data_IF_605460411232
#
_entry.id   IF_605460411232
#
_cell.length_a   1.000
_cell.length_b   1.000
_cell.length_c   1.000
_cell.angle_alpha   90.00
_cell.angle_beta   90.00
_cell.angle_gamma   90.00
#
_symmetry.space_group_name_H-M   'P 1'
#
loop_
_entity.id
_entity.type
_entity.pdbx_description
1 polymer ?
#
# COMPACT_ATOMS: atom_id res chain seq x y z
N UNK A 1 5.82 -49.14 -38.71
CA UNK A 1 7.00 -48.42 -39.04
C UNK A 1 6.35 -47.24 -39.47
N UNK A 2 6.12 -46.05 -38.89
CA UNK A 2 6.87 -44.58 -39.46
C UNK A 2 6.66 -43.82 -38.60
N UNK A 3 7.94 -43.33 -38.00
CA UNK A 3 8.14 -42.28 -37.38
C UNK A 3 8.05 -41.22 -38.23
N UNK A 4 7.20 -40.13 -37.96
CA UNK A 4 7.82 -38.85 -38.45
C UNK A 4 8.17 -38.33 -37.34
N UNK A 5 9.53 -37.89 -37.27
CA UNK A 5 10.24 -36.79 -36.70
C UNK A 5 10.25 -35.32 -37.02
N UNK A 6 9.60 -34.40 -35.96
CA UNK A 6 9.78 -33.32 -36.45
C UNK A 6 10.78 -31.99 -35.44
N UNK A 7 11.75 -31.69 -36.73
CA UNK A 7 12.72 -31.10 -35.85
C UNK A 7 12.72 -29.62 -35.26
N UNK A 8 13.53 -29.50 -34.39
CA UNK A 8 13.48 -28.39 -33.69
C UNK A 8 14.90 -27.04 -33.99
N UNK A 9 14.87 -26.46 -34.56
CA UNK A 9 15.89 -25.47 -35.13
C UNK A 9 15.50 -24.04 -34.05
N UNK A 10 17.18 -24.03 -33.46
CA UNK A 10 17.47 -22.87 -32.32
C UNK A 10 17.51 -21.37 -33.22
N UNK A 11 16.30 -20.52 -32.51
CA UNK A 11 16.34 -19.40 -33.39
C UNK A 11 17.46 -18.82 -32.17
N UNK A 12 17.94 -17.60 -32.83
CA UNK A 12 19.24 -16.91 -32.43
C UNK A 12 18.27 -15.68 -31.54
N UNK A 13 19.88 -15.57 -30.67
CA UNK A 13 19.80 -14.20 -29.43
C UNK A 13 19.93 -13.01 -30.24
N UNK A 14 19.38 -11.55 -30.48
CA UNK A 14 19.86 -10.65 -30.35
C UNK A 14 20.81 -9.68 -29.66
N UNK A 15 21.66 -9.74 -30.18
CA UNK A 15 22.64 -9.07 -28.88
C UNK A 15 22.66 -7.16 -28.33
N UNK A 16 22.92 -7.00 -27.29
CA UNK A 16 22.96 -5.88 -26.46
C UNK A 16 23.57 -4.96 -27.07
N UNK A 17 23.21 -3.91 -27.69
CA UNK A 17 23.99 -2.51 -28.07
C UNK A 17 24.69 -1.72 -27.02
N UNK A 18 25.59 -1.36 -27.49
CA UNK A 18 26.72 -0.78 -26.05
C UNK A 18 26.84 0.75 -25.97
N UNK A 19 27.07 1.01 -24.36
CA UNK A 19 26.89 2.13 -23.96
C UNK A 19 27.77 3.12 -24.78
N UNK A 20 27.26 4.53 -24.74
CA UNK A 20 28.61 5.94 -25.30
C UNK A 20 29.21 6.20 -24.82
N UNK A 21 30.34 6.03 -24.64
CA UNK A 21 31.96 6.94 -23.73
C UNK A 21 30.99 8.18 -23.74
N UNK A 22 31.13 9.18 -23.05
CA UNK A 22 31.82 10.38 -22.20
C UNK A 22 33.01 10.68 -23.24
N UNK A 23 33.32 11.56 -23.55
CA UNK A 23 34.39 12.08 -24.47
C UNK A 23 34.40 13.90 -23.90
N UNK A 24 35.43 13.84 -23.17
CA UNK A 24 35.86 15.65 -22.84
C UNK A 24 36.91 16.15 -23.70
N UNK A 25 36.96 17.00 -24.49
CA UNK A 25 38.05 18.24 -24.64
C UNK A 25 37.35 19.43 -24.90
N UNK A 26 37.93 20.70 -24.98
CA UNK A 26 38.29 21.61 -24.35
C UNK A 26 37.27 23.12 -24.75
N UNK A 27 37.67 24.18 -24.00
CA UNK A 27 37.66 25.90 -23.60
C UNK A 27 37.26 26.27 -24.92
N UNK A 28 37.12 27.41 -24.77
CA UNK A 28 37.18 29.02 -25.01
C UNK A 28 36.67 29.43 -26.74
N UNK A 29 36.01 30.69 -27.03
CA UNK A 29 35.92 31.61 -27.74
C UNK A 29 34.68 32.64 -27.51
N UNK A 30 35.50 33.48 -27.26
CA UNK A 30 35.56 34.78 -26.42
C UNK A 30 34.53 36.69 -27.62
N UNK A 31 33.28 36.69 -27.46
CA UNK A 31 32.74 37.94 -28.65
C UNK A 31 32.22 38.63 -27.10
N UNK A 32 33.00 39.59 -26.96
CA UNK A 32 32.45 40.41 -26.60
C UNK A 32 31.52 41.79 -27.36
N UNK A 33 30.18 41.92 -26.87
CA UNK A 33 29.67 43.05 -27.05
C UNK A 33 29.62 43.91 -26.25
N UNK A 34 29.67 44.87 -26.19
CA UNK A 34 29.72 45.96 -25.00
C UNK A 34 28.49 47.05 -25.42
N UNK A 35 27.38 47.12 -25.04
CA UNK A 35 26.39 48.15 -24.71
C UNK A 35 25.72 48.40 -23.42
N UNK A 36 26.51 49.45 -23.24
CA UNK A 36 26.19 51.06 -21.65
C UNK A 36 24.85 50.45 -21.43
N UNK A 37 24.57 50.17 -20.04
CA UNK A 37 24.24 50.77 -19.09
C UNK A 37 23.14 51.39 -18.97
N UNK A 38 21.56 51.34 -18.82
CA UNK A 38 21.01 52.21 -18.29
C UNK A 38 20.89 51.69 -16.78
N UNK A 39 21.42 52.62 -15.99
CA UNK A 39 20.75 52.83 -14.38
C UNK A 39 19.61 52.66 -14.62
N UNK A 40 18.76 51.47 -13.37
CA UNK A 40 17.72 51.61 -12.97
C UNK A 40 17.70 50.50 -11.77
N UNK A 41 18.59 51.60 -10.47
CA UNK A 41 17.87 51.30 -9.28
C UNK A 41 17.67 49.66 -8.78
N UNK A 42 19.02 49.26 -8.67
CA UNK A 42 19.00 47.45 -7.20
C UNK A 42 18.31 48.21 -6.31
N UNK A 43 17.56 47.96 -5.80
CA UNK A 43 17.24 47.67 -4.65
C UNK A 43 16.24 46.72 -4.29
N UNK A 44 17.32 45.12 -3.39
CA UNK A 44 16.19 44.66 -3.23
C UNK A 44 15.66 44.98 -2.35
N UNK A 45 13.81 44.65 -2.76
CA UNK A 45 12.95 44.98 -1.57
C UNK A 45 12.93 43.31 -1.22
N UNK A 46 13.59 43.22 0.07
CA UNK A 46 13.42 42.30 1.26
C UNK A 46 12.54 42.81 1.87
N UNK A 47 11.52 42.79 1.29
CA UNK A 47 10.41 43.32 1.92
C UNK A 47 10.04 42.22 2.95
N UNK A 48 10.13 42.74 4.60
CA UNK A 48 9.60 41.56 5.81
C UNK A 48 8.80 41.27 5.65
N UNK A 49 7.33 41.58 5.26
CA UNK A 49 5.83 41.09 5.29
C UNK A 49 6.21 39.98 4.19
N UNK A 50 6.39 40.35 2.42
CA UNK A 50 6.26 39.03 2.13
C UNK A 50 7.25 37.81 2.10
N UNK A 51 8.40 37.94 2.80
CA UNK A 51 9.05 36.93 3.64
C UNK A 51 8.27 36.30 4.91
N UNK A 52 7.47 36.99 5.45
CA UNK A 52 6.52 36.78 7.01
C UNK A 52 5.21 36.36 6.44
N UNK A 53 4.58 36.57 5.24
CA UNK A 53 3.76 36.17 4.43
C UNK A 53 4.00 34.57 3.74
N UNK A 54 5.38 34.52 3.37
CA UNK A 54 5.35 33.17 2.92
C UNK A 54 5.40 32.03 4.16
N UNK A 55 6.13 32.78 4.89
CA UNK A 55 6.44 32.11 6.22
C UNK A 55 5.45 31.33 7.41
N UNK A 56 4.12 32.51 6.94
CA UNK A 56 2.50 32.29 7.28
C UNK A 56 1.67 31.16 6.57
N UNK A 57 2.28 31.20 5.12
CA UNK A 57 2.09 30.86 4.51
C UNK A 57 2.58 28.75 4.30
N UNK A 58 3.75 28.59 4.70
CA UNK A 58 4.01 27.36 4.94
C UNK A 58 3.67 27.18 6.44
N UNK A 59 3.18 27.41 7.12
CA UNK A 59 2.28 27.44 8.63
C UNK A 59 0.97 26.87 8.89
N UNK A 60 0.77 27.07 7.35
CA UNK A 60 -0.92 26.95 6.83
C UNK A 60 -1.68 25.90 6.22
N UNK A 61 -1.10 24.93 6.15
CA UNK A 61 -1.14 23.85 4.88
C UNK A 61 -0.82 22.91 5.64
N UNK A 62 0.26 22.48 6.32
CA UNK A 62 0.47 21.38 7.29
C UNK A 62 0.78 21.50 8.56
N UNK A 63 0.30 22.76 9.55
CA UNK A 63 0.12 22.48 10.79
C UNK A 63 1.53 22.07 11.26
N UNK A 64 2.58 22.08 11.17
CA UNK A 64 3.81 21.93 11.45
C UNK A 64 4.49 23.46 11.82
N UNK A 65 5.19 23.29 13.05
CA UNK A 65 6.09 24.61 13.20
C UNK A 65 7.58 24.48 12.08
N UNK A 66 8.00 26.01 12.04
CA UNK A 66 8.84 26.06 11.04
C UNK A 66 10.13 25.24 10.70
N UNK A 67 10.67 25.52 10.01
CA UNK A 67 11.93 24.33 9.75
C UNK A 67 11.62 22.35 9.95
N UNK A 68 10.24 22.26 10.12
CA UNK A 68 9.61 20.85 10.29
C UNK A 68 8.86 20.57 9.05
N UNK A 69 9.12 19.24 8.37
CA UNK A 69 9.05 18.74 7.40
C UNK A 69 8.28 17.25 7.43
N UNK A 70 7.33 16.61 6.55
CA UNK A 70 6.98 15.47 6.83
C UNK A 70 7.37 14.95 6.07
N UNK A 71 8.69 13.11 6.49
CA UNK A 71 9.27 12.49 5.12
C UNK A 71 8.45 10.79 5.45
N UNK A 72 9.24 10.25 4.68
CA UNK A 72 8.47 8.73 4.75
C UNK A 72 9.56 7.89 4.82
N UNK A 73 9.83 6.56 5.73
CA UNK A 73 10.53 6.09 5.80
C UNK A 73 11.13 5.09 4.67
N UNK A 74 12.06 4.77 4.46
CA UNK A 74 12.68 3.90 3.04
C UNK A 74 11.84 2.35 3.31
N UNK A 75 11.55 1.86 4.45
CA UNK A 75 11.38 0.17 4.49
C UNK A 75 9.81 0.76 5.05
N UNK A 76 9.22 1.08 5.43
CA UNK A 76 7.89 1.07 6.02
C UNK A 76 6.64 2.05 5.10
N UNK A 77 7.48 2.98 4.56
CA UNK A 77 6.45 4.18 4.18
C UNK A 77 5.49 4.80 5.11
N UNK A 78 6.48 4.72 6.56
CA UNK A 78 5.57 5.83 7.43
C UNK A 78 5.85 7.24 7.52
N UNK A 79 4.82 8.15 7.50
CA UNK A 79 5.60 9.25 8.00
C UNK A 79 6.47 9.50 9.07
N UNK A 80 6.87 9.99 9.16
CA UNK A 80 7.40 11.00 10.27
C UNK A 80 8.25 12.27 10.13
N UNK A 81 8.48 13.07 11.22
CA UNK A 81 8.58 14.65 11.42
C UNK A 81 10.51 15.11 11.25
N UNK A 82 10.57 15.51 10.53
CA UNK A 82 12.02 15.77 10.18
C UNK A 82 12.31 17.22 10.10
N UNK A 83 13.14 17.96 11.49
CA UNK A 83 13.35 19.14 11.49
C UNK A 83 14.47 19.50 10.51
N UNK A 84 14.27 20.59 9.49
CA UNK A 84 15.64 20.56 8.33
C UNK A 84 16.77 21.74 8.99
N UNK A 85 16.18 21.95 9.94
CA UNK A 85 17.63 22.86 10.54
C UNK A 85 18.19 22.26 11.74
N UNK A 86 18.08 21.21 12.31
CA UNK A 86 18.66 20.37 13.39
C UNK A 86 19.20 19.56 13.05
N UNK A 87 18.44 19.18 11.91
CA UNK A 87 18.51 17.30 11.49
C UNK A 87 17.50 16.15 12.56
N UNK A 88 16.99 16.76 13.23
CA UNK A 88 16.17 16.02 14.40
C UNK A 88 15.28 15.16 13.64
N UNK A 89 14.88 14.06 13.90
CA UNK A 89 13.94 13.04 13.23
C UNK A 89 13.40 12.44 14.30
N UNK A 90 11.68 12.73 14.45
CA UNK A 90 10.84 11.93 14.96
C UNK A 90 9.42 11.48 14.90
N UNK A 91 8.62 10.39 15.55
CA UNK A 91 7.80 9.97 15.19
C UNK A 91 6.52 10.83 15.76
N UNK A 92 6.45 10.98 16.65
CA UNK A 92 5.68 12.68 17.27
C UNK A 92 5.41 13.45 16.74
N UNK A 93 4.35 14.38 16.86
CA UNK A 93 4.47 15.75 16.24
C UNK A 93 5.45 16.72 17.22
N UNK A 94 5.95 17.51 16.79
CA UNK A 94 6.52 18.43 17.11
C UNK A 94 6.27 19.37 18.52
N UNK A 95 6.57 19.71 19.37
CA UNK A 95 5.90 21.04 20.23
C UNK A 95 5.68 22.05 19.01
N UNK A 96 4.57 22.82 19.69
CA UNK A 96 3.84 23.82 18.95
C UNK A 96 3.42 23.67 17.56
N UNK A 97 2.78 22.07 17.35
CA UNK A 97 2.28 21.94 16.14
C UNK A 97 0.46 21.66 16.22
N UNK A 98 0.23 22.48 15.32
CA UNK A 98 -1.34 22.51 15.44
C UNK A 98 -2.11 21.38 14.68
N UNK A 99 -2.77 20.15 15.58
CA UNK A 99 -2.51 19.11 15.71
C UNK A 99 -3.54 18.78 15.23
N UNK A 100 -4.83 20.00 14.90
CA UNK A 100 -5.95 19.45 14.19
C UNK A 100 -5.64 19.49 12.49
N UNK A 101 -4.97 21.02 12.43
CA UNK A 101 -4.70 20.99 11.10
C UNK A 101 -3.12 19.90 10.13
N UNK A 102 -2.55 19.77 11.37
CA UNK A 102 -1.73 18.01 10.64
C UNK A 102 -2.39 17.18 10.74
N UNK A 103 -3.47 16.88 11.66
CA UNK A 103 -4.31 15.70 10.90
C UNK A 103 -4.89 15.79 9.69
N UNK A 104 -5.59 16.93 9.28
CA UNK A 104 -6.22 17.16 8.01
C UNK A 104 -4.61 17.27 7.11
N UNK A 105 -4.08 17.56 7.50
CA UNK A 105 -3.10 17.04 6.28
C UNK A 105 -2.24 16.56 6.01
N UNK A 106 -1.97 15.43 7.25
CA UNK A 106 -2.12 14.24 7.63
C UNK A 106 -2.82 13.28 6.38
N UNK A 107 -4.53 13.42 6.55
CA UNK A 107 -5.44 12.93 5.99
C UNK A 107 -5.31 13.25 4.68
N UNK A 108 -5.43 14.31 4.15
CA UNK A 108 -5.20 14.71 2.53
C UNK A 108 -3.68 14.25 1.84
N UNK A 109 -2.57 14.29 2.35
CA UNK A 109 -1.01 14.08 1.87
C UNK A 109 -0.45 12.78 2.35
N UNK A 110 -0.87 11.83 3.48
CA UNK A 110 0.18 11.11 4.17
C UNK A 110 -0.64 10.15 4.64
N UNK A 111 -2.01 9.71 4.11
CA UNK A 111 -2.59 8.12 4.61
C UNK A 111 -2.83 7.08 4.70
N UNK A 112 -1.24 6.87 5.48
CA UNK A 112 -1.21 5.37 5.37
C UNK A 112 -1.35 5.18 6.93
N UNK A 113 -2.23 3.60 7.12
CA UNK A 113 -2.19 2.79 7.73
C UNK A 113 -2.87 3.33 9.20
N UNK A 114 -3.69 3.90 9.56
CA UNK A 114 -4.20 3.42 10.38
C UNK A 114 -5.46 4.56 10.73
N UNK A 115 -6.63 3.80 11.00
CA UNK A 115 -7.84 4.80 11.40
C UNK A 115 -8.48 5.45 9.92
N UNK A 116 -8.63 4.70 9.00
CA UNK A 116 -10.70 5.23 8.91
C UNK A 116 -11.00 3.78 7.67
N UNK A 117 -11.97 3.50 8.40
CA UNK A 117 -13.40 2.71 7.68
C UNK A 117 -13.64 3.10 6.39
N UNK A 118 -12.89 3.57 5.64
CA UNK A 118 -14.38 4.28 4.39
C UNK A 118 -13.03 3.72 3.12
N UNK A 119 -13.80 2.58 2.74
CA UNK A 119 -14.18 2.47 1.28
C UNK A 119 -13.73 3.35 -0.03
N UNK A 120 -12.56 3.83 -0.30
CA UNK A 120 -11.53 4.52 -1.35
C UNK A 120 -10.48 3.77 -1.71
N UNK A 121 -10.23 2.45 -1.95
CA UNK A 121 -9.09 2.69 -2.52
C UNK A 121 -8.37 2.58 -3.69
N UNK A 122 -7.58 2.51 -4.19
CA UNK A 122 -6.89 3.01 -5.18
C UNK A 122 -7.97 2.38 -6.36
N UNK A 123 -8.25 3.12 -7.66
CA UNK A 123 -8.79 3.05 -8.69
C UNK A 123 -9.00 1.50 -9.08
N UNK A 124 -10.57 0.72 -8.66
CA UNK A 124 -10.93 -0.43 -9.10
C UNK A 124 -9.85 -1.52 -7.85
N UNK A 125 -9.07 -1.41 -6.86
CA UNK A 125 -8.59 -1.83 -5.70
C UNK A 125 -10.03 -2.09 -4.52
N UNK A 126 -10.60 -3.41 -3.92
CA UNK A 126 -11.01 -3.51 -2.81
C UNK A 126 -10.15 -3.90 -1.27
N UNK A 127 -10.20 -3.79 -0.17
CA UNK A 127 -9.79 -4.19 0.81
C UNK A 127 -10.62 -5.34 1.40
N UNK A 128 -10.41 -6.52 1.98
CA UNK A 128 -11.35 -7.92 2.31
C UNK A 128 -10.32 -8.48 3.47
N UNK A 129 -11.44 -8.60 4.50
CA UNK A 129 -10.55 -9.84 5.37
C UNK A 129 -11.19 -11.42 5.35
N UNK A 130 -10.60 -12.25 5.63
CA UNK A 130 -11.59 -13.69 5.49
C UNK A 130 -11.00 -14.28 6.24
N UNK A 131 -11.87 -15.25 6.89
CA UNK A 131 -11.77 -16.73 7.47
C UNK A 131 -11.65 -17.56 6.37
N UNK A 132 -10.43 -18.25 6.21
CA UNK A 132 -10.50 -19.81 5.76
C UNK A 132 -10.23 -21.11 7.06
N UNK A 133 -10.88 -22.24 6.37
CA UNK A 133 -11.04 -23.34 7.02
C UNK A 133 -10.62 -23.87 5.64
N UNK A 134 -9.72 -24.88 5.69
CA UNK A 134 -9.07 -26.03 4.71
C UNK A 134 -9.60 -27.18 5.54
N UNK A 135 -9.42 -28.24 4.06
CA UNK A 135 -10.02 -29.85 4.34
C UNK A 135 -8.78 -30.24 3.32
N UNK A 136 -9.25 -31.70 3.27
CA UNK A 136 -8.23 -33.00 2.89
C UNK A 136 -7.78 -32.62 1.68
N UNK A 137 -9.24 -32.15 1.04
CA UNK A 137 -8.79 -31.58 -0.95
C UNK A 137 -8.48 -30.57 -0.76
N UNK A 138 -8.26 -29.27 0.00
CA UNK A 138 -7.43 -28.06 -0.71
C UNK A 138 -6.42 -28.56 -0.75
N UNK A 139 -5.77 -27.56 -2.25
CA UNK A 139 -4.65 -27.48 -2.77
C UNK A 139 -3.28 -27.57 -2.09
N UNK A 140 -3.33 -27.51 -0.11
CA UNK A 140 -2.06 -27.50 0.30
C UNK A 140 -2.90 -27.63 1.70
N UNK A 141 -3.05 -29.15 2.38
CA UNK A 141 -3.75 -29.21 3.09
C UNK A 141 -2.99 -29.41 4.71
N UNK A 142 -2.16 -28.15 4.85
CA UNK A 142 -1.65 -27.47 6.36
C UNK A 142 -1.51 -26.30 6.13
N UNK A 143 -1.16 -26.06 7.33
CA UNK A 143 -1.51 -24.19 7.47
C UNK A 143 -0.40 -24.24 8.59
N UNK A 144 -0.71 -22.76 9.35
CA UNK A 144 0.18 -22.55 10.86
C UNK A 144 -0.08 -23.64 11.89
N UNK A 145 -1.44 -23.73 12.30
CA UNK A 145 -2.55 -24.25 13.58
C UNK A 145 -1.98 -26.12 12.69
N UNK A 146 -2.35 -26.51 11.71
CA UNK A 146 -2.27 -28.11 11.61
C UNK A 146 -1.09 -28.27 10.95
N UNK A 147 -0.21 -29.57 10.51
CA UNK A 147 0.61 -29.47 9.95
C UNK A 147 0.24 -30.94 8.89
N UNK A 148 -0.93 -31.04 9.29
CA UNK A 148 -1.59 -32.18 8.52
C UNK A 148 -2.96 -32.61 8.26
N UNK A 149 -3.77 -31.76 7.52
CA UNK A 149 -5.07 -31.24 7.69
C UNK A 149 -5.89 -32.10 6.89
N UNK A 150 -6.81 -33.31 7.56
CA UNK A 150 -7.17 -34.40 7.26
C UNK A 150 -9.00 -34.11 7.11
N UNK A 151 -9.50 -33.03 8.16
CA UNK A 151 -11.16 -33.25 7.77
C UNK A 151 -11.59 -33.29 6.41
N UNK A 152 -13.10 -33.80 6.27
CA UNK A 152 -13.54 -33.44 4.95
C UNK A 152 -13.75 -32.01 4.50
N UNK A 153 -13.82 -31.87 3.40
CA UNK A 153 -15.14 -30.27 3.16
C UNK A 153 -16.31 -30.47 3.76
N UNK A 154 -17.13 -31.46 3.73
CA UNK A 154 -18.13 -31.14 5.19
C UNK A 154 -18.07 -30.60 6.23
N UNK A 155 -17.34 -31.30 6.72
CA UNK A 155 -16.56 -30.84 8.16
C UNK A 155 -16.11 -29.06 8.54
N UNK A 156 -15.31 -29.11 7.16
CA UNK A 156 -14.93 -27.50 7.17
C UNK A 156 -15.92 -26.47 6.92
N UNK A 157 -17.30 -27.03 6.35
CA UNK A 157 -18.67 -25.85 6.01
C UNK A 157 -18.90 -25.85 7.20
N UNK A 158 -19.15 -26.94 7.74
CA UNK A 158 -19.65 -26.95 9.66
C UNK A 158 -19.09 -26.27 10.25
N UNK A 159 -17.62 -26.42 10.39
CA UNK A 159 -16.83 -25.71 11.25
C UNK A 159 -17.46 -24.09 10.96
N UNK A 160 -17.24 -23.67 9.36
CA UNK A 160 -17.51 -22.63 8.83
C UNK A 160 -18.70 -21.56 9.26
N UNK A 161 -20.19 -22.94 8.90
CA UNK A 161 -21.20 -22.08 9.78
C UNK A 161 -21.50 -21.63 11.10
N UNK A 162 -20.38 -22.44 11.68
CA UNK A 162 -20.39 -22.12 13.51
C UNK A 162 -19.85 -21.12 13.61
N UNK A 163 -18.83 -20.57 12.71
CA UNK A 163 -18.41 -18.96 12.87
C UNK A 163 -19.12 -18.05 12.37
N UNK A 164 -19.66 -18.35 11.29
CA UNK A 164 -20.81 -17.41 10.50
C UNK A 164 -21.68 -16.88 11.90
N UNK A 165 -22.34 -18.21 12.78
CA UNK A 165 -23.33 -17.91 13.23
C UNK A 165 -22.98 -17.51 14.77
N UNK A 166 -21.47 -17.32 15.06
CA UNK A 166 -20.93 -16.23 16.44
C UNK A 166 -20.71 -15.30 15.43
N UNK A 167 -20.51 -14.98 14.30
CA UNK A 167 -20.67 -12.93 13.60
C UNK A 167 -21.56 -12.80 13.04
N UNK A 168 -22.79 -13.33 13.13
CA UNK A 168 -23.99 -13.00 12.62
C UNK A 168 -24.66 -12.57 13.89
N UNK A 169 -24.38 -13.20 15.07
CA UNK A 169 -25.21 -12.95 16.22
C UNK A 169 -24.27 -12.11 17.02
N UNK A 170 -23.55 -11.07 16.45
CA UNK A 170 -22.34 -10.35 17.32
C UNK A 170 -21.93 -10.43 18.61
N UNK A 171 -21.53 -12.00 18.62
CA UNK A 171 -20.87 -12.73 19.73
C UNK A 171 -18.79 -12.69 19.44
N UNK A 172 -18.59 -12.69 18.20
CA UNK A 172 -17.66 -12.24 17.54
C UNK A 172 -17.24 -11.90 16.57
N UNK A 173 -16.56 -10.81 16.34
CA UNK A 173 -15.82 -10.47 15.09
C UNK A 173 -15.34 -11.45 14.17
N UNK A 174 -15.45 -11.49 12.33
CA UNK A 174 -14.58 -11.84 11.87
C UNK A 174 -13.34 -11.78 11.84
N UNK A 175 -12.62 -11.03 12.45
CA UNK A 175 -11.55 -10.81 12.47
C UNK A 175 -10.62 -11.09 14.09
N UNK A 176 -11.58 -11.69 15.24
CA UNK A 176 -11.14 -12.14 15.83
C UNK A 176 -10.81 -13.72 15.87
N UNK A 177 -12.20 -14.16 15.18
CA UNK A 177 -12.21 -15.92 14.61
C UNK A 177 -11.27 -16.38 13.64
N UNK A 178 -10.80 -15.37 12.52
CA UNK A 178 -9.46 -15.62 12.10
C UNK A 178 -8.37 -15.65 12.64
N UNK A 179 -8.12 -14.54 13.70
CA UNK A 179 -6.78 -15.01 14.40
C UNK A 179 -6.40 -15.93 15.17
N UNK A 180 -7.42 -16.99 15.93
CA UNK A 180 -7.28 -18.23 16.38
C UNK A 180 -7.99 -19.67 15.47
N UNK A 181 -9.06 -19.06 14.57
CA UNK A 181 -9.04 -20.35 13.52
C UNK A 181 -9.27 -20.36 12.33
N UNK A 182 -8.44 -19.28 11.32
CA UNK A 182 -8.05 -19.65 10.33
C UNK A 182 -6.87 -20.43 9.82
N UNK A 183 -7.18 -20.91 8.63
CA UNK A 183 -6.25 -21.69 7.95
C UNK A 183 -5.10 -20.81 7.42
N UNK A 184 -5.13 -19.51 7.15
CA UNK A 184 -4.32 -18.37 6.44
C UNK A 184 -3.12 -17.59 7.39
N UNK A 185 -2.08 -17.44 6.75
CA UNK A 185 -0.94 -16.72 7.39
C UNK A 185 -1.70 -15.28 7.56
N UNK A 186 -2.28 -14.86 6.93
CA UNK A 186 -3.62 -13.52 7.37
C UNK A 186 -4.08 -13.47 8.68
N UNK A 187 -4.32 -14.77 9.79
CA UNK A 187 -4.69 -14.91 10.98
C UNK A 187 -3.87 -13.73 11.59
N UNK A 188 -2.87 -13.91 11.84
CA UNK A 188 -1.88 -12.89 11.96
C UNK A 188 -2.32 -11.29 11.92
N UNK A 189 -2.98 -10.87 10.87
CA UNK A 189 -4.12 -9.38 10.50
C UNK A 189 -5.18 -9.36 10.92
N UNK A 190 -5.51 -10.62 11.38
CA UNK A 190 -7.22 -10.54 12.19
C UNK A 190 -7.59 -11.00 10.74
N UNK A 191 -7.55 -11.68 9.70
CA UNK A 191 -8.13 -11.85 8.37
C UNK A 191 -7.26 -11.27 7.41
N UNK A 192 -6.98 -9.89 7.48
CA UNK A 192 -6.77 -8.85 6.20
C UNK A 192 -5.79 -9.36 5.68
N UNK A 193 -6.46 -8.89 4.40
CA UNK A 193 -5.62 -9.43 2.85
C UNK A 193 -4.98 -8.44 2.45
N UNK A 194 -5.49 -7.15 2.76
CA UNK A 194 -5.11 -5.91 2.34
C UNK A 194 -5.92 -5.69 1.06
N UNK A 195 -5.59 -4.85 0.04
CA UNK A 195 -6.37 -4.08 -0.96
C UNK A 195 -5.66 -5.10 -1.98
N UNK A 196 -6.95 -5.59 -3.12
CA UNK A 196 -6.36 -5.94 -4.16
C UNK A 196 -7.31 -5.80 -5.05
N UNK A 197 -7.08 -5.55 -6.66
CA UNK A 197 -7.57 -5.34 -7.81
C UNK A 197 -8.25 -6.95 -8.35
N UNK A 198 -8.92 -6.87 -9.31
CA UNK A 198 -9.07 -7.89 -10.21
C UNK A 198 -7.75 -8.51 -10.60
N UNK A 199 -8.06 -9.88 -10.80
CA UNK A 199 -6.91 -11.02 -10.98
C UNK A 199 -5.66 -11.41 -10.30
N UNK A 200 -5.71 -10.80 -8.84
CA UNK A 200 -5.09 -11.09 -8.16
C UNK A 200 -5.55 -12.20 -6.89
N UNK A 201 -6.32 -12.51 -6.84
CA UNK A 201 -7.13 -13.60 -5.83
C UNK A 201 -7.95 -14.96 -6.89
N UNK A 202 -7.51 -16.15 -6.10
CA UNK A 202 -8.85 -16.90 -6.97
C UNK A 202 -10.29 -16.33 -7.42
N UNK A 203 -10.61 -16.80 -8.73
CA UNK A 203 -11.43 -16.10 -9.25
C UNK A 203 -13.13 -16.45 -8.39
N UNK A 204 -13.49 -17.58 -7.54
CA UNK A 204 -14.71 -17.59 -7.10
C UNK A 204 -14.57 -16.32 -5.41
N UNK A 205 -13.27 -16.45 -5.27
CA UNK A 205 -13.27 -15.52 -4.00
C UNK A 205 -13.38 -14.29 -4.70
N UNK A 206 -12.46 -13.85 -5.80
CA UNK A 206 -12.18 -12.97 -6.40
C UNK A 206 -14.33 -12.33 -6.08
N UNK A 207 -14.55 -12.80 -7.13
CA UNK A 207 -16.18 -12.75 -7.50
C UNK A 207 -17.24 -12.85 -6.35
N UNK A 208 -17.03 -13.17 -5.11
CA UNK A 208 -17.48 -13.00 -4.08
C UNK A 208 -17.54 -11.48 -3.20
N UNK A 209 -15.85 -11.33 -3.59
CA UNK A 209 -15.06 -10.13 -2.87
C UNK A 209 -15.82 -8.71 -3.29
N UNK A 210 -15.78 -8.69 -4.63
CA UNK A 210 -16.02 -7.63 -5.75
C UNK A 210 -17.72 -7.46 -5.85
N UNK A 211 -18.17 -8.50 -5.01
CA UNK A 211 -19.74 -8.12 -4.89
C UNK A 211 -20.51 -7.62 -3.98
N UNK A 212 -19.66 -7.82 -2.71
CA UNK A 212 -19.87 -7.33 -0.85
C UNK A 212 -20.10 -5.56 -1.37
N UNK A 213 -20.37 -5.35 -0.67
CA UNK A 213 -20.71 -3.74 -0.21
C UNK A 213 -19.66 -3.89 1.06
N UNK A 214 -18.91 -2.54 1.07
CA UNK A 214 -17.51 -2.33 2.29
C UNK A 214 -18.57 -2.26 3.48
N UNK A 215 -18.20 -3.50 4.47
CA UNK A 215 -18.78 -3.79 5.97
C UNK A 215 -19.46 -5.04 5.47
N UNK A 216 -20.11 -5.49 4.48
CA UNK A 216 -20.50 -6.87 4.27
C UNK A 216 -19.95 -7.98 4.50
N UNK A 217 -20.77 -9.11 4.55
CA UNK A 217 -19.93 -10.47 4.83
C UNK A 217 -20.67 -11.15 3.83
N UNK A 218 -19.57 -12.14 3.25
CA UNK A 218 -20.00 -13.22 2.61
C UNK A 218 -21.01 -14.22 3.04
N UNK A 219 -21.54 -15.34 1.75
CA UNK A 219 -22.17 -16.68 2.44
C UNK A 219 -20.38 -17.48 2.56
N UNK A 220 -20.64 -18.52 2.54
CA UNK A 220 -19.52 -19.18 2.31
C UNK A 220 -18.85 -19.75 1.10
N UNK A 221 -17.85 -19.35 0.99
CA UNK A 221 -17.23 -19.09 -0.69
C UNK A 221 -16.43 -20.41 -0.52
N UNK A 222 -15.86 -21.24 -1.59
CA UNK A 222 -15.07 -22.60 -1.96
C UNK A 222 -14.04 -22.02 -2.74
N UNK A 223 -13.02 -22.45 -2.64
CA UNK A 223 -12.20 -22.32 -3.84
C UNK A 223 -11.04 -23.69 -3.41
N UNK A 224 -9.96 -23.77 -4.20
CA UNK A 224 -9.19 -25.07 -4.50
C UNK A 224 -8.22 -24.55 -3.08
N UNK A 225 -8.09 -23.39 -2.17
CA UNK A 225 -7.48 -23.22 -1.00
C UNK A 225 -8.27 -23.79 0.46
N UNK A 226 -10.02 -24.30 0.01
CA UNK A 226 -10.35 -24.05 0.75
C UNK A 226 -11.84 -23.45 1.04
N UNK A 227 -12.75 -23.72 2.19
CA UNK A 227 -13.87 -22.91 2.31
C UNK A 227 -13.75 -21.46 3.19
N UNK A 228 -14.51 -20.38 2.55
CA UNK A 228 -13.87 -19.01 3.30
C UNK A 228 -15.47 -17.75 3.64
N UNK A 229 -15.12 -17.31 4.79
CA UNK A 229 -16.21 -16.35 5.19
C UNK A 229 -15.12 -15.14 4.48
N UNK A 230 -15.38 -14.32 3.83
CA UNK A 230 -15.34 -12.79 3.08
C UNK A 230 -16.14 -11.90 3.67
N UNK A 231 -15.06 -11.02 4.44
CA UNK A 231 -15.78 -9.35 4.54
C UNK A 231 -15.30 -7.77 4.19
N UNK A 232 -15.45 -7.35 3.80
CA UNK A 232 -15.07 -6.35 2.97
C UNK A 232 -14.72 -5.13 3.27
#
# INVERSE_FOLDING_TARGET
MHHDQISILPVHSPTLPARPRYIQHPEAGAYKLEFRICLTVNQPLTDPARSVELHQRTMSETGLPPDWEVRHSNSKNLPYYFNSKTHESRWEPPEGADTEKLKLYMAQHHSSANTRIDGTGAEGKIRAAHLLVKHKDSRRPSSWREPNITRTKEEAIELLKGYEQQIRSGEKDLGDLAVTESDCSSARKRGDLGFFGKGQMQKEFEDAAFALQPGEMSGIVETASGVHLIQR
#
